data_IF_377275655993
#
_entry.id   IF_377275655993
#
_cell.length_a   1.000
_cell.length_b   1.000
_cell.length_c   1.000
_cell.angle_alpha   90.00
_cell.angle_beta   90.00
_cell.angle_gamma   90.00
#
_symmetry.space_group_name_H-M   'P 1'
#
loop_
_entity.id
_entity.type
_entity.pdbx_description
1 polymer ?
#
# COMPACT_ATOMS: atom_id res chain seq x y z
N UNK A 1 38.56 -8.73 -11.33
CA UNK A 1 37.81 -8.78 -11.02
C UNK A 1 37.26 -8.03 -9.58
N UNK A 2 35.78 -7.58 -10.17
CA UNK A 2 35.27 -6.92 -8.98
C UNK A 2 34.56 -7.55 -7.94
N UNK A 3 35.20 -7.28 -6.38
CA UNK A 3 34.19 -7.81 -5.45
C UNK A 3 32.88 -6.97 -5.56
N UNK A 4 32.07 -7.80 -5.48
CA UNK A 4 30.22 -7.17 -5.07
C UNK A 4 30.61 -7.35 -3.39
N UNK A 5 30.18 -5.95 -3.04
CA UNK A 5 30.38 -5.79 -1.44
C UNK A 5 28.91 -5.70 -0.95
N UNK A 6 27.65 -5.17 -1.96
CA UNK A 6 26.86 -4.60 -1.56
C UNK A 6 25.45 -5.59 -2.42
N UNK A 7 24.16 -6.09 -1.52
CA UNK A 7 23.07 -6.19 -2.41
C UNK A 7 22.21 -5.53 -2.30
N UNK A 8 21.26 -5.25 -2.41
CA UNK A 8 20.01 -4.53 -2.16
C UNK A 8 18.82 -5.01 -2.54
N UNK A 9 17.92 -5.92 -2.46
CA UNK A 9 16.54 -6.41 -2.24
C UNK A 9 15.28 -5.77 -2.30
N UNK A 10 14.56 -5.58 -3.17
CA UNK A 10 13.13 -5.24 -2.72
C UNK A 10 12.56 -6.43 -1.89
N UNK A 11 11.70 -5.83 -0.70
CA UNK A 11 10.82 -6.88 -0.13
C UNK A 11 9.96 -7.85 -0.81
N UNK A 12 8.94 -7.40 -0.62
CA UNK A 12 7.03 -7.63 -1.63
C UNK A 12 7.46 -7.42 -2.78
N UNK A 13 6.97 -8.75 -2.74
CA UNK A 13 6.68 -9.36 -4.47
C UNK A 13 7.99 -9.58 -4.96
N UNK A 14 9.55 -9.80 -4.27
CA UNK A 14 10.75 -10.51 -4.42
C UNK A 14 10.95 -11.22 -3.33
N UNK A 15 11.21 -10.68 -2.07
CA UNK A 15 11.38 -11.70 -0.81
C UNK A 15 10.32 -12.28 0.18
N UNK A 16 9.15 -11.43 -0.24
CA UNK A 16 7.98 -12.18 0.46
C UNK A 16 7.00 -11.56 -0.28
N UNK A 17 5.97 -12.41 -0.51
CA UNK A 17 4.72 -12.15 -1.15
C UNK A 17 3.80 -10.61 -0.49
N UNK A 18 4.01 -9.99 -0.88
CA UNK A 18 3.20 -8.69 -0.43
C UNK A 18 1.76 -8.60 -1.52
N UNK A 19 0.75 -8.51 -0.46
CA UNK A 19 -0.94 -8.75 -1.44
C UNK A 19 -1.52 -8.14 -0.94
N UNK A 20 -2.09 -6.59 -0.79
CA UNK A 20 -3.20 -6.03 -0.89
C UNK A 20 -4.62 -6.74 -0.63
N UNK A 21 -4.82 -7.48 -1.75
CA UNK A 21 -5.56 -8.13 -1.88
C UNK A 21 -5.94 -9.48 -0.92
N UNK A 22 -5.33 -9.51 0.42
CA UNK A 22 -5.54 -10.24 1.50
C UNK A 22 -6.31 -9.54 2.49
N UNK A 23 -5.90 -7.88 2.55
CA UNK A 23 -6.62 -7.28 3.49
C UNK A 23 -8.55 -6.88 2.24
N UNK A 24 -8.05 -6.57 1.69
CA UNK A 24 -8.93 -5.62 0.74
C UNK A 24 -9.60 -6.90 -0.12
N UNK A 25 -10.02 -7.43 0.67
CA UNK A 25 -10.73 -9.01 -0.17
C UNK A 25 -12.33 -8.85 -0.81
N UNK A 26 -12.72 -9.61 -1.48
CA UNK A 26 -14.05 -9.17 -1.80
C UNK A 26 -15.34 -8.88 -0.61
N UNK A 27 -15.10 -8.83 0.13
CA UNK A 27 -16.22 -8.58 0.93
C UNK A 27 -16.25 -7.21 1.77
N UNK A 28 -15.01 -6.46 1.76
CA UNK A 28 -14.16 -5.26 2.48
C UNK A 28 -14.49 -3.86 1.71
N UNK A 29 -15.08 -3.79 0.63
CA UNK A 29 -15.74 -3.12 -0.02
C UNK A 29 -17.19 -3.44 -0.63
N UNK A 30 -18.06 -2.47 -0.65
CA UNK A 30 -19.78 -2.49 -1.20
C UNK A 30 -19.39 -3.39 -2.21
N UNK A 31 -18.60 -2.84 -3.67
CA UNK A 31 -18.87 -3.29 -4.73
C UNK A 31 -17.35 -3.51 -4.94
N UNK A 32 -17.21 -4.07 -6.17
CA UNK A 32 -15.90 -3.93 -6.62
C UNK A 32 -15.45 -2.89 -7.79
N UNK A 33 -16.57 -2.35 -7.80
CA UNK A 33 -16.11 -0.86 -8.61
C UNK A 33 -15.40 0.18 -7.75
N UNK A 34 -16.01 -0.31 -6.32
CA UNK A 34 -15.54 0.67 -4.94
C UNK A 34 -13.89 0.52 -4.76
N UNK A 35 -13.56 -1.09 -4.67
CA UNK A 35 -12.27 -1.43 -4.68
C UNK A 35 -11.35 -1.05 -5.71
N UNK A 36 -11.98 -0.61 -6.83
CA UNK A 36 -11.14 -0.64 -8.18
C UNK A 36 -11.12 0.91 -7.98
N UNK A 37 -11.71 1.96 -7.65
CA UNK A 37 -11.65 3.12 -7.35
C UNK A 37 -10.57 3.31 -6.30
N UNK A 38 -10.71 2.60 -5.16
CA UNK A 38 -9.92 2.60 -4.00
C UNK A 38 -8.13 2.55 -4.58
N UNK A 39 -7.89 1.45 -5.24
CA UNK A 39 -6.51 1.31 -6.04
C UNK A 39 -6.25 2.55 -6.86
N UNK A 40 -7.03 2.97 -7.86
CA UNK A 40 -6.77 3.39 -9.16
C UNK A 40 -6.57 5.13 -8.99
N UNK A 41 -7.61 5.20 -7.72
CA UNK A 41 -7.63 6.99 -7.30
C UNK A 41 -7.29 7.31 -5.75
N UNK A 42 -7.34 6.67 -5.03
CA UNK A 42 -7.15 7.22 -3.50
C UNK A 42 -5.61 5.90 -3.56
N UNK A 43 -5.29 5.02 -3.30
CA UNK A 43 -4.23 4.52 -2.89
C UNK A 43 -3.98 3.99 -3.92
N UNK A 44 -3.18 4.73 -5.15
CA UNK A 44 -2.75 4.14 -5.94
C UNK A 44 -0.89 3.55 -5.89
N UNK A 45 -0.17 2.68 -7.02
CA UNK A 45 0.87 2.58 -6.77
C UNK A 45 1.57 3.34 -6.68
N UNK A 46 1.66 4.60 -7.44
CA UNK A 46 2.23 5.62 -7.20
C UNK A 46 2.79 6.25 -6.08
N UNK A 47 1.10 6.24 -5.18
CA UNK A 47 1.26 6.96 -4.14
C UNK A 47 2.01 6.04 -3.05
N UNK A 48 1.75 4.67 -3.12
CA UNK A 48 2.55 3.49 -2.45
C UNK A 48 3.95 3.64 -2.65
N UNK A 49 4.43 4.03 -3.79
CA UNK A 49 6.34 4.18 -3.83
C UNK A 49 6.64 5.27 -3.63
N UNK A 50 5.78 6.35 -3.00
CA UNK A 50 6.30 7.63 -2.92
C UNK A 50 7.08 7.18 -1.04
N UNK A 51 5.89 6.46 -0.64
CA UNK A 51 6.26 6.20 0.99
C UNK A 51 7.47 5.38 0.80
N UNK A 52 7.71 4.11 -0.31
CA UNK A 52 8.67 3.25 -0.15
C UNK A 52 10.04 4.51 -0.83
N UNK A 53 10.16 5.43 -1.27
CA UNK A 53 11.01 5.99 -1.39
C UNK A 53 11.48 6.89 -0.41
N UNK A 54 10.80 7.12 0.86
CA UNK A 54 11.04 7.57 2.06
C UNK A 54 10.17 8.50 2.71
N UNK A 55 8.95 8.25 2.02
CA UNK A 55 8.12 9.82 2.33
C UNK A 55 7.35 9.30 3.63
N UNK A 56 7.63 10.03 4.79
CA UNK A 56 6.74 8.99 6.10
C UNK A 56 4.99 9.00 5.61
N UNK A 57 5.08 7.72 6.44
CA UNK A 57 3.48 7.50 6.30
C UNK A 57 2.92 8.15 7.14
N UNK A 58 2.96 8.19 7.87
CA UNK A 58 1.96 8.94 9.04
C UNK A 58 1.17 10.36 8.07
N UNK A 59 2.13 10.94 7.37
CA UNK A 59 1.91 11.90 6.64
C UNK A 59 1.12 11.98 5.32
N UNK A 60 1.55 11.05 4.70
CA UNK A 60 1.22 10.25 3.15
C UNK A 60 -0.74 10.36 3.66
N UNK A 61 -0.47 9.28 4.55
CA UNK A 61 -2.03 8.85 5.45
C UNK A 61 -3.11 10.02 5.78
N UNK A 62 -2.48 10.97 6.33
CA UNK A 62 -3.13 11.92 6.95
C UNK A 62 -3.69 13.05 5.71
N UNK A 63 -2.56 13.35 4.51
CA UNK A 63 -2.84 14.11 3.47
C UNK A 63 -3.83 13.22 2.53
N UNK A 64 -3.36 11.91 2.88
CA UNK A 64 -4.86 11.12 1.97
C UNK A 64 -6.63 11.19 2.33
N UNK A 65 -6.68 11.06 3.55
CA UNK A 65 -7.84 11.23 4.82
C UNK A 65 -8.12 12.62 4.36
N UNK A 66 -7.09 13.83 4.18
CA UNK A 66 -7.84 15.19 3.83
C UNK A 66 -8.69 15.38 2.53
N UNK A 67 -7.79 14.13 1.47
CA UNK A 67 -8.17 14.62 -0.08
C UNK A 67 -9.44 13.76 -0.53
N UNK A 68 -9.70 12.37 0.79
CA UNK A 68 -10.46 11.14 0.34
C UNK A 68 -10.97 10.73 1.84
N UNK A 69 -11.84 11.80 2.59
CA UNK A 69 -12.55 11.90 4.25
C UNK A 69 -13.31 10.79 4.05
N UNK A 70 -14.75 10.09 3.06
CA UNK A 70 -14.94 9.31 2.72
C UNK A 70 -14.20 7.37 3.22
N UNK A 71 -13.16 7.53 2.43
CA UNK A 71 -12.08 6.43 2.37
C UNK A 71 -11.57 6.33 3.53
N UNK A 72 -11.27 7.14 4.53
CA UNK A 72 -10.42 7.24 5.82
C UNK A 72 -10.14 5.76 6.28
N UNK A 73 -11.35 5.14 6.66
CA UNK A 73 -10.93 3.86 7.13
C UNK A 73 -10.27 3.00 6.24
N UNK A 74 -10.33 2.69 4.80
CA UNK A 74 -9.54 2.10 3.70
C UNK A 74 -8.25 2.81 3.94
N UNK A 75 -8.04 3.98 3.51
CA UNK A 75 -6.44 4.86 4.08
C UNK A 75 -5.96 4.35 4.98
N UNK A 76 -6.59 4.08 6.17
CA UNK A 76 -5.65 3.89 7.79
C UNK A 76 -5.00 2.36 7.36
N UNK A 77 -6.35 1.98 6.77
CA UNK A 77 -5.81 0.02 6.94
C UNK A 77 -4.96 -0.57 5.98
N UNK A 78 -4.71 0.50 4.90
CA UNK A 78 -3.59 -0.21 4.14
C UNK A 78 -2.51 0.06 4.79
N UNK A 79 -1.62 1.09 5.88
CA UNK A 79 -0.64 0.86 6.46
C UNK A 79 -0.83 0.24 7.59
N UNK A 80 -1.82 0.59 8.29
CA UNK A 80 -2.10 -0.09 9.86
C UNK A 80 -2.45 -1.80 9.76
N UNK A 81 -2.89 -2.61 8.36
CA UNK A 81 -2.82 -3.68 8.37
C UNK A 81 -1.81 -4.29 7.07
N UNK A 82 -0.33 -3.76 6.96
CA UNK A 82 0.25 -4.25 6.63
C UNK A 82 1.05 -5.45 6.25
N UNK A 83 1.35 -6.13 7.47
CA UNK A 83 1.33 -7.35 8.13
C UNK A 83 0.74 -8.23 7.47
N UNK A 84 -0.88 -7.88 7.26
CA UNK A 84 -1.72 -9.12 7.18
C UNK A 84 -1.40 -9.23 5.64
N UNK A 85 -1.07 -8.36 4.95
CA UNK A 85 -1.28 -8.43 3.67
C UNK A 85 0.46 -8.89 3.28
N UNK A 86 1.28 -9.78 4.03
CA UNK A 86 2.20 -10.63 3.84
C UNK A 86 1.53 -11.92 3.60
N UNK A 87 2.34 -12.93 2.71
CA UNK A 87 1.81 -14.37 2.45
C UNK A 87 2.63 -14.94 3.01
#
# INVERSE_FOLDING_TARGET
>A
MHQITTIIFDLGGVLIDWNPAYVYDKNYFASAADREFFFENVCTSEWNENQDAGYPLAKATEEKIKAFPTWEKAIRDFYGRWEDMLG
#
